data_IF_323201792257
#
_entry.id   IF_323201792257
#
_cell.length_a   1.000
_cell.length_b   1.000
_cell.length_c   1.000
_cell.angle_alpha   90.00
_cell.angle_beta   90.00
_cell.angle_gamma   90.00
#
_symmetry.space_group_name_H-M   'P 1'
#
loop_
_entity.id
_entity.type
_entity.pdbx_description
1 polymer ?
#
# COMPACT_ATOMS: atom_id res chain seq x y z
N UNK A 1 8.97 11.07 24.28
CA UNK A 1 8.27 10.57 25.71
C UNK A 1 6.94 11.45 24.76
N UNK A 2 5.91 10.42 24.34
CA UNK A 2 4.41 10.55 24.44
C UNK A 2 3.68 10.58 25.92
N UNK A 3 3.69 12.23 26.71
CA UNK A 3 2.69 11.91 27.98
C UNK A 3 1.82 11.58 27.90
N UNK A 4 0.67 10.33 27.92
CA UNK A 4 -0.70 11.03 27.80
C UNK A 4 -1.08 11.07 29.42
N UNK A 5 -1.49 12.68 29.30
CA UNK A 5 -2.09 13.39 30.76
C UNK A 5 -3.02 12.48 31.22
N UNK A 6 -3.37 11.44 32.02
CA UNK A 6 -4.35 10.98 32.62
C UNK A 6 -4.34 11.95 33.83
N UNK A 7 -5.77 12.35 33.88
CA UNK A 7 -6.39 13.21 34.89
C UNK A 7 -6.13 13.36 36.60
N UNK A 8 -4.98 12.64 37.03
CA UNK A 8 -4.33 12.38 38.41
C UNK A 8 -2.95 12.64 38.62
N UNK A 9 -1.98 13.62 37.73
CA UNK A 9 -1.47 14.12 37.83
C UNK A 9 0.50 12.98 37.93
N UNK A 10 0.11 11.84 37.81
CA UNK A 10 1.23 10.98 37.61
C UNK A 10 1.66 10.75 36.74
N UNK A 11 2.83 11.30 35.48
CA UNK A 11 3.32 11.12 34.49
C UNK A 11 3.44 9.48 34.18
N UNK A 12 2.82 8.85 33.96
CA UNK A 12 3.26 7.22 33.94
C UNK A 12 4.25 7.37 31.89
N UNK A 13 5.11 7.16 32.58
CA UNK A 13 5.97 6.66 30.87
C UNK A 13 5.87 5.47 30.83
N UNK A 14 5.71 5.30 29.57
CA UNK A 14 5.18 3.58 28.90
C UNK A 14 6.59 3.16 28.87
N UNK A 15 6.15 2.03 29.22
CA UNK A 15 7.13 1.09 29.52
C UNK A 15 8.02 0.85 28.03
N UNK A 16 9.74 1.19 27.88
CA UNK A 16 9.94 1.06 26.77
C UNK A 16 9.24 0.12 25.62
N UNK A 17 9.28 -1.09 26.09
CA UNK A 17 8.85 -2.26 25.40
C UNK A 17 7.20 -1.89 24.86
N UNK A 18 5.93 -1.43 25.58
CA UNK A 18 4.99 -1.00 25.22
C UNK A 18 5.13 0.11 23.84
N UNK A 19 5.78 1.10 24.37
CA UNK A 19 6.09 2.10 23.02
C UNK A 19 6.20 1.34 21.54
N UNK A 20 7.72 0.69 21.76
CA UNK A 20 7.83 -0.24 20.68
C UNK A 20 7.18 -0.66 20.29
N UNK A 21 6.15 -1.43 20.78
CA UNK A 21 5.39 -2.58 19.97
C UNK A 21 4.19 -1.39 19.76
N UNK A 22 3.72 -0.12 20.16
CA UNK A 22 2.85 0.34 19.62
C UNK A 22 3.22 0.86 18.22
N UNK A 23 4.34 1.42 18.30
CA UNK A 23 5.07 1.74 17.20
C UNK A 23 5.50 0.74 15.89
N UNK A 24 5.53 -0.17 16.30
CA UNK A 24 5.67 -1.23 15.20
C UNK A 24 4.29 -1.45 14.78
N UNK A 25 3.13 -1.41 15.46
CA UNK A 25 2.07 -1.68 14.58
C UNK A 25 1.41 -0.60 13.76
N UNK A 26 1.95 0.92 14.31
CA UNK A 26 1.55 1.79 13.22
C UNK A 26 2.57 1.51 12.11
N UNK A 27 3.64 0.61 11.81
CA UNK A 27 3.97 0.69 10.87
C UNK A 27 3.43 -0.02 9.76
N UNK A 28 2.90 -0.99 10.56
CA UNK A 28 2.22 -2.07 9.37
C UNK A 28 0.64 -1.78 9.28
N UNK A 29 0.19 -0.41 10.03
CA UNK A 29 -1.36 0.29 9.38
C UNK A 29 -1.02 1.17 8.25
N UNK A 30 0.19 2.00 8.28
CA UNK A 30 0.56 2.75 7.20
C UNK A 30 0.41 2.12 5.76
N UNK A 31 0.89 0.97 5.40
CA UNK A 31 1.07 0.15 4.40
C UNK A 31 -0.31 -0.49 3.92
N UNK A 32 -1.04 -0.85 4.89
CA UNK A 32 -2.49 -1.45 4.86
C UNK A 32 -3.29 -0.16 4.29
N UNK A 33 -2.63 0.83 5.16
CA UNK A 33 -4.15 2.01 4.62
C UNK A 33 -3.88 2.37 3.44
N UNK A 34 -2.48 2.46 2.84
CA UNK A 34 -2.32 2.77 1.47
C UNK A 34 -2.77 1.45 0.65
N UNK A 35 -2.79 0.37 0.54
CA UNK A 35 -3.08 -0.64 0.11
C UNK A 35 -4.41 -0.40 0.06
N UNK A 36 -5.19 -0.18 0.97
CA UNK A 36 -7.03 -0.32 1.09
C UNK A 36 -7.67 0.76 0.17
N UNK A 37 -6.67 2.02 0.28
CA UNK A 37 -7.09 3.14 -0.02
C UNK A 37 -7.03 2.85 -2.06
N UNK A 38 -5.99 2.01 -2.35
CA UNK A 38 -5.65 2.11 -3.83
C UNK A 38 -7.04 1.28 -4.31
N UNK A 39 -7.13 0.10 -3.59
CA UNK A 39 -8.00 -0.83 -4.26
C UNK A 39 -9.51 -0.24 -3.68
N UNK A 40 -9.64 0.52 -2.81
CA UNK A 40 -11.21 1.10 -3.02
C UNK A 40 -11.41 2.14 -4.49
N UNK A 41 -10.45 2.36 -4.18
CA UNK A 41 -10.41 4.05 -5.56
C UNK A 41 -10.38 2.85 -7.04
N UNK A 42 -9.96 1.54 -7.10
CA UNK A 42 -9.50 1.11 -8.22
C UNK A 42 -11.13 0.34 -8.47
N UNK A 43 -11.71 -0.16 -7.60
CA UNK A 43 -12.69 -0.47 -7.66
C UNK A 43 -14.12 0.32 -7.85
N UNK A 44 -13.86 1.43 -7.29
CA UNK A 44 -14.72 2.48 -7.57
C UNK A 44 -14.76 2.98 -8.95
N UNK A 45 -14.00 3.18 -9.33
CA UNK A 45 -13.17 3.55 -11.11
C UNK A 45 -13.80 2.31 -12.01
N UNK A 46 -14.33 1.25 -11.92
CA UNK A 46 -14.82 -0.04 -12.86
C UNK A 46 -15.86 -0.02 -12.23
N UNK A 47 -16.58 0.12 -10.90
CA UNK A 47 -18.11 0.11 -10.61
C UNK A 47 -18.79 0.55 -11.37
N UNK A 48 -19.16 1.12 -12.43
CA UNK A 48 -19.92 1.94 -13.35
C UNK A 48 -20.31 0.69 -14.24
N UNK A 49 -19.11 0.12 -15.08
CA UNK A 49 -18.78 -1.05 -16.26
C UNK A 49 -18.83 -2.19 -15.63
N UNK A 50 -18.94 -2.66 -14.65
CA UNK A 50 -19.55 -3.91 -13.58
C UNK A 50 -21.06 -3.76 -13.88
N UNK A 51 -21.37 -3.18 -13.52
CA UNK A 51 -23.14 -2.67 -13.25
C UNK A 51 -23.59 -2.79 -14.85
N UNK A 52 -22.85 -1.98 -15.71
CA UNK A 52 -23.18 -1.86 -16.91
C UNK A 52 -23.32 -3.04 -18.03
N UNK A 53 -22.53 -4.52 -17.56
CA UNK A 53 -21.92 -5.32 -18.49
C UNK A 53 -21.00 -4.62 -19.46
N UNK A 54 -20.47 -3.56 -19.03
CA UNK A 54 -19.51 -3.02 -20.42
C UNK A 54 -19.99 -2.31 -21.62
N UNK A 55 -21.14 -2.52 -21.73
CA UNK A 55 -21.85 -2.18 -23.12
C UNK A 55 -22.50 -0.89 -22.66
N UNK A 56 -22.07 -0.11 -22.00
CA UNK A 56 -22.05 1.87 -21.47
C UNK A 56 -20.26 1.95 -22.69
N UNK A 57 -19.67 1.58 -21.91
CA UNK A 57 -17.80 1.86 -22.62
C UNK A 57 -18.01 1.36 -23.99
N UNK A 58 -18.51 0.26 -24.24
CA UNK A 58 -18.80 -0.17 -25.50
C UNK A 58 -19.59 0.39 -26.66
N UNK A 59 -20.39 1.36 -26.25
CA UNK A 59 -21.31 2.60 -27.28
C UNK A 59 -20.36 4.05 -27.41
N UNK A 60 -19.56 4.18 -26.53
CA UNK A 60 -19.09 5.91 -26.73
C UNK A 60 -18.60 5.77 -27.65
N UNK A 61 -18.47 7.02 -28.72
CA UNK A 61 -17.44 6.96 -29.76
C UNK A 61 -15.89 7.62 -29.12
N UNK A 62 -15.23 6.61 -28.62
CA UNK A 62 -14.19 7.67 -27.91
C UNK A 62 -13.05 5.57 -28.07
N UNK A 63 -11.64 6.08 -28.35
CA UNK A 63 -10.53 5.48 -28.52
C UNK A 63 -10.36 4.46 -26.58
N UNK A 64 -10.39 3.48 -27.02
CA UNK A 64 -10.70 2.74 -25.35
C UNK A 64 -9.33 2.65 -24.86
N UNK A 65 -8.05 3.08 -25.31
CA UNK A 65 -7.14 3.91 -24.37
C UNK A 65 -7.50 4.93 -23.86
N UNK A 66 -8.20 5.65 -24.54
CA UNK A 66 -8.36 7.24 -23.96
C UNK A 66 -9.56 7.09 -22.69
N UNK A 67 -10.30 6.27 -23.17
CA UNK A 67 -11.01 5.98 -21.75
C UNK A 67 -10.45 5.57 -20.60
N UNK A 68 -9.60 4.17 -20.97
CA UNK A 68 -8.75 3.91 -19.46
C UNK A 68 -8.23 4.98 -19.04
N UNK A 69 -7.40 5.53 -19.99
CA UNK A 69 -6.88 6.81 -19.45
C UNK A 69 -7.29 7.37 -18.54
N UNK A 70 -8.76 8.38 -19.01
CA UNK A 70 -9.39 9.00 -18.39
C UNK A 70 -9.24 8.82 -17.06
N UNK A 71 -10.03 7.48 -17.11
CA UNK A 71 -10.43 6.76 -15.80
C UNK A 71 -9.49 6.51 -14.43
N UNK A 72 -8.28 6.20 -15.20
CA UNK A 72 -6.71 5.85 -14.69
C UNK A 72 -6.63 7.60 -13.71
N UNK A 73 -6.73 8.56 -14.69
CA UNK A 73 -6.55 9.88 -14.24
C UNK A 73 -7.74 10.57 -12.87
N UNK A 74 -8.85 10.02 -13.69
CA UNK A 74 -9.75 10.28 -12.41
C UNK A 74 -9.50 9.79 -11.18
N UNK A 75 -9.35 7.93 -11.15
CA UNK A 75 -8.57 7.73 -9.85
C UNK A 75 -7.94 8.33 -9.18
N UNK A 76 -6.45 8.71 -10.12
CA UNK A 76 -5.49 9.25 -9.19
C UNK A 76 -5.61 10.75 -8.75
N UNK A 77 -6.29 11.34 -9.25
CA UNK A 77 -6.98 12.64 -8.88
C UNK A 77 -7.98 12.27 -7.43
N UNK A 78 -9.01 11.20 -7.33
CA UNK A 78 -9.58 11.22 -5.99
C UNK A 78 -8.63 10.61 -4.74
N UNK A 79 -7.30 9.76 -5.29
CA UNK A 79 -6.04 9.65 -4.39
C UNK A 79 -5.53 10.73 -3.55
N UNK A 80 -4.96 11.54 -4.41
CA UNK A 80 -4.70 12.73 -3.62
C UNK A 80 -4.94 13.19 -2.65
N UNK A 81 -6.55 12.93 -2.17
CA UNK A 81 -6.96 13.87 -1.00
C UNK A 81 -6.80 12.83 -0.10
N UNK A 82 -6.83 11.29 -0.33
CA UNK A 82 -5.80 10.76 1.23
C UNK A 82 -4.92 10.82 1.19
N UNK A 83 -3.92 11.59 0.78
CA UNK A 83 -2.76 11.13 0.24
C UNK A 83 -2.29 12.96 1.24
N UNK A 84 -3.07 13.61 0.44
CA UNK A 84 -2.58 15.02 1.58
C UNK A 84 -3.39 15.36 2.46
N UNK A 85 -4.25 14.40 2.96
CA UNK A 85 -5.11 14.09 4.67
C UNK A 85 -4.09 13.39 5.25
N UNK A 86 -3.09 12.34 4.83
CA UNK A 86 -2.18 11.69 5.72
C UNK A 86 -0.84 12.81 5.61
N UNK A 87 -0.51 13.24 4.60
CA UNK A 87 1.03 14.26 4.58
C UNK A 87 0.58 15.16 5.67
N UNK A 88 -0.45 15.86 5.50
CA UNK A 88 -1.11 17.45 6.73
C UNK A 88 -0.64 17.19 8.05
N UNK A 89 -1.42 15.72 8.06
CA UNK A 89 -1.38 15.11 9.87
C UNK A 89 0.08 14.53 9.59
N UNK A 90 0.89 13.96 8.98
CA UNK A 90 2.17 13.75 9.53
C UNK A 90 2.85 14.95 9.66
N UNK A 91 2.54 16.07 9.17
CA UNK A 91 3.54 17.47 9.01
C UNK A 91 2.70 18.20 10.42
N UNK A 92 1.78 18.21 11.01
CA UNK A 92 1.08 18.62 12.14
C UNK A 92 1.41 17.52 13.28
N UNK A 93 1.53 16.18 12.89
CA UNK A 93 1.72 15.34 14.50
C UNK A 93 2.95 16.15 14.62
N UNK A 94 4.31 15.87 13.46
CA UNK A 94 5.56 16.10 14.04
C UNK A 94 6.12 17.39 14.77
N UNK A 95 5.13 18.76 14.23
CA UNK A 95 5.05 19.93 14.28
C UNK A 95 4.76 19.93 16.12
N UNK A 96 4.18 19.32 16.56
CA UNK A 96 3.64 19.91 17.92
C UNK A 96 3.98 18.55 18.38
N UNK A 97 4.83 17.48 18.05
CA UNK A 97 5.66 16.73 19.12
C UNK A 97 6.65 17.56 19.86
N UNK A 98 7.23 17.27 21.27
CA UNK A 98 8.38 17.44 21.86
C UNK A 98 9.09 15.82 21.41
N UNK A 99 9.86 16.12 20.12
CA UNK A 99 11.03 15.42 19.92
C UNK A 99 12.27 15.83 20.86
N UNK A 100 12.39 14.03 21.53
CA UNK A 100 13.73 14.04 22.40
C UNK A 100 14.87 14.26 21.30
N UNK A 101 15.98 15.32 22.01
CA UNK A 101 17.50 15.15 21.54
C UNK A 101 17.95 13.62 20.72
N UNK A 102 18.36 13.70 19.55
CA UNK A 102 18.49 12.78 18.70
C UNK A 102 17.44 11.98 17.84
N UNK A 103 16.68 12.18 18.44
CA UNK A 103 15.54 11.74 16.92
C UNK A 103 15.26 12.82 16.54
N UNK A 104 14.40 12.44 14.68
CA UNK A 104 13.96 13.55 13.83
C UNK A 104 12.26 13.01 13.44
N UNK A 105 11.57 14.00 12.95
CA UNK A 105 10.54 13.93 12.71
C UNK A 105 10.72 13.76 10.92
N UNK A 106 10.06 12.21 10.00
CA UNK A 106 9.92 12.67 8.99
C UNK A 106 8.88 12.54 8.28
N UNK A 107 8.22 13.73 8.31
CA UNK A 107 6.99 13.35 7.95
C UNK A 107 6.61 13.81 5.96
N UNK A 108 8.04 13.92 5.54
CA UNK A 108 8.17 14.16 4.44
C UNK A 108 8.52 12.84 4.07
N UNK A 109 9.21 11.98 4.27
CA UNK A 109 9.73 10.54 3.82
C UNK A 109 8.25 9.65 3.84
N UNK A 110 7.74 10.09 4.97
CA UNK A 110 6.28 9.01 5.08
C UNK A 110 5.22 9.66 4.01
N UNK A 111 5.16 11.06 4.44
CA UNK A 111 4.02 10.98 3.35
C UNK A 111 4.52 11.02 1.25
N UNK A 112 5.57 11.13 1.38
CA UNK A 112 5.88 10.63 -0.09
C UNK A 112 6.14 9.32 -0.25
N UNK A 113 6.66 8.73 0.57
CA UNK A 113 6.12 6.92 0.70
C UNK A 113 5.10 6.46 0.62
N UNK A 114 4.03 7.15 1.60
CA UNK A 114 3.03 6.95 1.39
C UNK A 114 2.04 6.99 -0.13
N UNK A 115 2.47 8.23 -0.48
CA UNK A 115 1.61 8.59 -2.09
C UNK A 115 2.32 7.36 -2.51
N UNK A 116 3.57 7.17 -2.91
CA UNK A 116 4.29 6.42 -4.25
C UNK A 116 3.71 4.81 -3.49
N UNK A 117 2.83 4.34 -2.43
CA UNK A 117 2.57 3.33 -2.13
C UNK A 117 1.14 2.85 -2.77
N UNK A 118 0.92 4.30 -2.06
CA UNK A 118 -0.89 4.36 -2.41
C UNK A 118 -1.39 4.27 -4.07
N UNK A 119 -0.15 4.89 -4.96
CA UNK A 119 0.03 4.80 -6.20
C UNK A 119 0.02 3.87 -7.03
N UNK A 120 0.71 3.10 -6.56
CA UNK A 120 1.58 1.76 -6.71
C UNK A 120 0.06 0.57 -6.78
N UNK A 121 -0.18 0.74 -5.51
CA UNK A 121 -1.77 0.09 -5.04
C UNK A 121 -2.73 0.16 -5.97
N UNK A 122 -2.75 1.43 -6.38
CA UNK A 122 -4.16 1.91 -7.14
C UNK A 122 -3.54 1.10 -8.60
N UNK A 123 -2.53 1.54 -9.61
CA UNK A 123 -2.22 1.11 -10.65
C UNK A 123 -2.20 -0.62 -10.64
N UNK A 124 -1.87 -1.39 -9.41
CA UNK A 124 -2.01 -2.64 -9.73
C UNK A 124 -3.50 -3.39 -9.58
N UNK A 125 -4.13 -2.58 -8.45
CA UNK A 125 -5.71 -3.28 -8.33
C UNK A 125 -6.87 -2.60 -9.52
N UNK A 126 -6.35 -1.28 -9.77
CA UNK A 126 -6.91 -0.73 -11.12
C UNK A 126 -6.54 -1.35 -12.89
N UNK A 127 -5.56 -2.14 -12.61
CA UNK A 127 -5.45 -2.95 -13.94
C UNK A 127 -6.21 -4.37 -13.76
N UNK A 128 -5.60 -4.75 -12.28
CA UNK A 128 -6.72 -6.22 -11.97
C UNK A 128 -8.01 -5.84 -12.38
N UNK A 129 -8.84 -5.06 -11.91
CA UNK A 129 -10.22 -4.64 -11.70
C UNK A 129 -10.87 -4.15 -13.04
N UNK A 130 -9.76 -4.18 -14.19
CA UNK A 130 -9.68 -3.45 -15.18
C UNK A 130 -9.66 -4.63 -16.18
N UNK A 131 -9.33 -5.77 -15.76
CA UNK A 131 -9.33 -7.16 -16.51
C UNK A 131 -10.53 -8.21 -17.22
N UNK A 132 -10.34 -8.50 -17.69
CA UNK A 132 -11.20 -9.86 -17.90
C UNK A 132 -11.23 -11.37 -17.39
N UNK A 133 -12.12 -11.95 -17.08
CA UNK A 133 -12.23 -13.33 -16.40
C UNK A 133 -10.46 -13.98 -16.58
N UNK A 134 -10.73 -13.51 -18.18
CA UNK A 134 -9.10 -14.27 -18.95
C UNK A 134 -7.92 -14.05 -17.84
N UNK A 135 -8.00 -12.29 -17.68
CA UNK A 135 -6.76 -11.94 -17.46
C UNK A 135 -6.48 -11.98 -15.73
N UNK A 136 -7.50 -12.03 -14.28
CA UNK A 136 -7.54 -13.03 -13.19
C UNK A 136 -7.61 -14.28 -13.63
N UNK A 137 -7.65 -14.95 -14.75
CA UNK A 137 -7.72 -16.70 -14.70
C UNK A 137 -5.99 -16.88 -14.96
N UNK A 138 -5.03 -16.00 -15.54
CA UNK A 138 -4.11 -16.18 -15.96
C UNK A 138 -2.96 -15.57 -14.42
N UNK A 139 -3.80 -14.57 -14.19
CA UNK A 139 -2.89 -14.29 -12.82
C UNK A 139 -2.44 -15.31 -11.86
N UNK A 140 -4.03 -16.15 -11.67
CA UNK A 140 -3.84 -17.01 -10.66
C UNK A 140 -3.40 -18.27 -11.12
N UNK A 141 -3.62 -18.55 -12.70
CA UNK A 141 -2.36 -19.86 -13.27
C UNK A 141 -1.37 -19.64 -12.85
N UNK A 142 -0.79 -18.10 -13.12
CA UNK A 142 0.35 -18.25 -12.70
C UNK A 142 1.17 -18.74 -11.39
N UNK A 143 0.22 -17.85 -10.49
CA UNK A 143 0.64 -18.59 -9.21
C UNK A 143 0.45 -19.38 -8.82
N UNK A 144 -0.50 -20.38 -9.29
CA UNK A 144 -0.73 -22.13 -9.24
C UNK A 144 0.41 -22.42 -9.76
N UNK A 145 1.18 -21.88 -10.95
CA UNK A 145 2.46 -22.87 -11.67
C UNK A 145 3.12 -22.64 -10.48
N UNK A 146 3.90 -21.18 -10.01
CA UNK A 146 4.86 -21.29 -8.85
C UNK A 146 5.03 -22.05 -7.53
N UNK A 147 3.33 -21.97 -6.94
CA UNK A 147 3.34 -23.09 -5.98
C UNK A 147 3.42 -24.66 -6.00
N UNK A 148 2.85 -24.73 -7.38
CA UNK A 148 3.26 -26.38 -7.75
C UNK A 148 4.78 -26.70 -8.31
N UNK A 149 5.80 -25.78 -8.81
CA UNK A 149 6.74 -25.67 -9.13
C UNK A 149 7.52 -25.73 -7.61
N UNK A 150 7.07 -25.30 -6.35
CA UNK A 150 7.80 -25.04 -5.72
C UNK A 150 7.53 -26.45 -5.03
N UNK A 151 6.51 -26.87 -4.61
CA UNK A 151 6.14 -28.10 -4.30
C UNK A 151 6.97 -29.11 -4.78
N UNK A 152 7.06 -29.63 -6.03
CA UNK A 152 7.47 -30.22 -6.90
C UNK A 152 9.32 -30.37 -6.30
N UNK A 153 9.86 -29.05 -5.99
CA UNK A 153 11.03 -28.82 -6.20
C UNK A 153 11.65 -29.67 -4.68
N UNK A 154 10.65 -29.02 -3.89
CA UNK A 154 10.65 -29.78 -2.16
C UNK A 154 10.49 -31.15 -2.48
N UNK A 155 9.49 -31.29 -2.79
CA UNK A 155 9.46 -32.94 -2.99
C UNK A 155 10.89 -33.94 -3.48
N UNK A 156 11.47 -33.21 -4.35
CA UNK A 156 12.57 -33.74 -5.37
C UNK A 156 13.84 -33.40 -4.16
N UNK A 157 13.61 -32.45 -3.04
CA UNK A 157 14.69 -32.67 -2.06
C UNK A 157 15.56 -31.98 -2.72
N UNK A 158 15.49 -30.44 -3.40
CA UNK A 158 16.12 -29.91 -3.75
C UNK A 158 15.80 -28.46 -3.03
N UNK A 159 16.84 -28.09 -2.71
CA UNK A 159 16.88 -26.55 -1.62
C UNK A 159 16.90 -25.52 -2.44
N UNK A 160 15.84 -25.28 -3.09
CA UNK A 160 15.62 -24.02 -3.78
C UNK A 160 14.01 -23.44 -3.68
N UNK A 161 14.25 -22.00 -3.30
CA UNK A 161 13.18 -21.50 -2.62
C UNK A 161 12.55 -20.66 -3.90
N UNK A 162 12.37 -20.98 -4.58
CA UNK A 162 11.64 -20.28 -5.88
C UNK A 162 10.08 -18.93 -5.52
N UNK A 163 8.99 -19.24 -4.37
CA UNK A 163 8.88 -18.19 -3.80
C UNK A 163 9.47 -17.42 -3.12
N UNK A 164 10.80 -17.30 -2.33
CA UNK A 164 11.61 -16.77 -1.43
C UNK A 164 12.11 -15.68 -2.64
N UNK A 165 12.93 -16.42 -3.91
CA UNK A 165 13.29 -15.71 -4.90
C UNK A 165 12.28 -14.55 -5.45
N UNK A 166 11.08 -15.19 -5.71
CA UNK A 166 10.29 -14.27 -6.08
C UNK A 166 9.49 -12.81 -5.29
N UNK A 167 9.55 -13.21 -3.57
CA UNK A 167 9.23 -12.37 -3.17
C UNK A 167 9.90 -11.68 -2.70
N UNK A 168 11.40 -12.23 -2.81
CA UNK A 168 12.52 -10.99 -2.80
C UNK A 168 12.60 -10.02 -4.02
N UNK A 169 12.71 -10.69 -5.32
CA UNK A 169 12.31 -9.65 -6.41
C UNK A 169 11.66 -8.66 -6.70
N UNK A 170 9.84 -8.96 -6.07
CA UNK A 170 9.06 -8.31 -5.68
C UNK A 170 8.71 -7.10 -4.69
N UNK A 171 9.07 -7.62 -3.01
CA UNK A 171 9.12 -6.91 -2.26
C UNK A 171 10.42 -5.87 -1.48
N UNK A 172 11.71 -6.55 -2.23
CA UNK A 172 13.34 -5.99 -2.07
C UNK A 172 13.65 -4.55 -3.20
N UNK A 173 14.35 -4.11 -2.78
CA UNK A 173 14.67 -2.96 -3.85
C UNK A 173 15.50 -2.99 -4.57
N UNK A 174 14.90 -3.53 -6.12
CA UNK A 174 14.29 -2.42 -6.72
C UNK A 174 12.64 -2.92 -7.16
N UNK A 175 12.18 -3.84 -6.30
CA UNK A 175 10.96 -4.42 -7.09
C UNK A 175 9.99 -3.85 -6.56
N UNK A 176 8.76 -3.66 -7.20
CA UNK A 176 7.70 -2.82 -7.72
C UNK A 176 7.06 -2.45 -6.08
N UNK A 177 7.02 -3.79 -5.16
CA UNK A 177 6.17 -3.78 -3.74
C UNK A 177 7.42 -3.33 -3.08
N UNK A 178 8.48 -2.68 -3.35
CA UNK A 178 9.53 -2.25 -1.37
C UNK A 178 8.72 -1.52 -0.93
N UNK A 179 8.03 -0.12 -1.63
CA UNK A 179 7.28 0.63 -0.98
C UNK A 179 6.66 0.47 0.21
N UNK A 180 5.91 -1.22 0.35
CA UNK A 180 5.14 -1.87 1.23
C UNK A 180 5.82 -2.52 2.49
N UNK A 181 7.23 -3.10 1.86
CA UNK A 181 8.34 -3.33 2.73
C UNK A 181 9.11 -2.57 3.33
N UNK A 182 9.59 -2.64 4.73
CA UNK A 182 10.53 -2.41 5.29
C UNK A 182 9.64 -1.30 6.66
N UNK A 183 10.45 0.16 7.06
CA UNK A 183 10.09 0.78 8.15
C UNK A 183 9.31 1.63 8.15
N UNK A 184 7.91 1.75 8.46
CA UNK A 184 7.34 3.03 8.30
C UNK A 184 7.11 3.75 9.22
N UNK A 185 7.91 4.65 9.65
CA UNK A 185 7.67 5.59 10.90
C UNK A 185 8.35 7.01 10.15
N UNK A 186 7.51 7.58 11.44
CA UNK A 186 7.47 8.87 11.74
C UNK A 186 8.31 9.50 12.46
N UNK A 187 9.07 8.99 12.82
CA UNK A 187 10.04 9.64 14.17
C UNK A 187 10.97 8.15 14.27
N UNK A 188 12.56 8.70 13.79
CA UNK A 188 13.39 7.85 13.32
C UNK A 188 14.69 8.62 14.24
N UNK A 189 15.87 7.56 14.73
CA UNK A 189 17.50 8.06 15.01
C UNK A 189 17.57 8.82 14.17
#
# INVERSE_FOLDING_TARGET
VLSVQGASGNERALPPDALLSWLQSWGILYPLLAAGIGLLVAMGAWAPDHRGRHVHALSLPIDRWRYVLLRMLAGLTVILLPIAAVWVGAVFATSTATIPEGLQGYAWALGLRFALATVVAFAVFFAISGGTARTAGLILGCIGVLIAAQVMISAAGVELDLLGGVGQLVFNWPGPLALFAGRWMLIDV
#
